data_IF_128528798624
#
_entry.id   IF_128528798624
#
_cell.length_a   1.000
_cell.length_b   1.000
_cell.length_c   1.000
_cell.angle_alpha   90.00
_cell.angle_beta   90.00
_cell.angle_gamma   90.00
#
_symmetry.space_group_name_H-M   'P 1'
#
loop_
_entity.id
_entity.type
_entity.pdbx_description
1 polymer ?
#
# COMPACT_ATOMS: atom_id res chain seq x y z
N UNK A 1 34.05 21.66 4.92
CA UNK A 1 33.63 20.74 4.47
C UNK A 1 32.21 19.92 3.93
N UNK A 2 32.29 19.77 2.90
CA UNK A 2 30.77 19.82 2.54
C UNK A 2 30.14 18.66 2.29
N UNK A 3 29.23 18.43 3.56
CA UNK A 3 28.83 17.31 4.08
C UNK A 3 28.06 16.72 2.88
N UNK A 4 27.61 15.13 3.04
CA UNK A 4 26.78 14.78 1.48
C UNK A 4 25.40 15.05 1.62
N UNK A 5 24.83 15.24 0.66
CA UNK A 5 23.39 15.89 0.78
C UNK A 5 22.26 15.28 1.94
N UNK A 6 22.73 14.12 2.08
CA UNK A 6 21.44 13.54 3.53
C UNK A 6 22.17 14.18 4.33
N UNK A 7 23.40 14.29 4.47
CA UNK A 7 23.67 15.12 5.99
C UNK A 7 23.44 16.81 6.04
N UNK A 8 23.25 17.70 5.08
CA UNK A 8 22.99 18.68 4.64
C UNK A 8 21.09 18.81 4.81
N UNK A 9 20.45 17.89 4.54
CA UNK A 9 19.03 17.56 4.67
C UNK A 9 18.35 17.23 6.47
N UNK A 10 19.98 16.89 6.97
CA UNK A 10 18.94 16.31 8.20
C UNK A 10 19.86 17.50 9.27
N UNK A 11 20.86 18.22 9.16
CA UNK A 11 21.22 19.54 9.41
C UNK A 11 19.90 20.43 9.67
N UNK A 12 19.43 20.68 8.10
CA UNK A 12 18.00 21.39 7.79
C UNK A 12 17.59 21.25 8.53
N UNK A 13 16.78 20.13 8.66
CA UNK A 13 15.62 19.23 9.86
C UNK A 13 15.96 19.62 11.31
N UNK A 14 16.98 19.52 11.66
CA UNK A 14 17.28 19.40 13.31
C UNK A 14 16.82 21.04 13.43
N UNK A 15 17.38 22.18 12.21
CA UNK A 15 17.60 23.48 12.51
C UNK A 15 15.90 23.86 12.36
N UNK A 16 15.02 23.03 11.46
CA UNK A 16 14.01 23.68 11.47
C UNK A 16 12.69 23.67 12.79
N UNK A 17 13.12 22.40 13.72
CA UNK A 17 12.62 21.66 14.98
C UNK A 17 13.66 22.50 16.14
N UNK A 18 14.62 22.77 16.03
CA UNK A 18 15.18 23.73 17.18
C UNK A 18 14.47 24.45 17.97
N UNK A 19 13.95 25.40 16.89
CA UNK A 19 13.06 26.55 17.43
C UNK A 19 11.75 26.65 17.67
N UNK A 20 11.58 25.14 18.12
CA UNK A 20 10.18 24.78 18.40
C UNK A 20 8.67 24.81 17.71
N UNK A 21 8.78 25.29 16.23
CA UNK A 21 8.08 25.63 15.84
C UNK A 21 6.43 24.93 16.29
N UNK A 22 5.28 25.98 15.95
CA UNK A 22 4.20 25.33 15.51
C UNK A 22 3.69 24.74 14.32
N UNK A 23 4.59 24.87 13.41
CA UNK A 23 3.91 23.93 12.07
C UNK A 23 5.70 23.94 11.67
N UNK A 24 5.45 23.05 10.91
CA UNK A 24 7.09 22.26 9.84
C UNK A 24 6.21 22.17 8.26
N UNK A 25 6.73 22.91 7.73
CA UNK A 25 6.84 22.12 6.34
C UNK A 25 7.54 21.54 5.16
N UNK A 26 7.87 20.51 5.35
CA UNK A 26 8.75 19.31 4.31
C UNK A 26 8.30 18.67 2.95
N UNK A 27 9.34 19.39 2.37
CA UNK A 27 9.44 18.68 0.70
C UNK A 27 10.50 17.69 0.80
N UNK A 28 9.91 16.66 0.33
CA UNK A 28 11.07 15.58 -0.03
C UNK A 28 12.09 15.14 0.99
N UNK A 29 11.62 14.99 2.56
CA UNK A 29 12.66 15.20 3.56
C UNK A 29 13.53 14.10 3.65
N UNK A 30 13.34 13.11 2.40
CA UNK A 30 13.92 11.49 2.90
C UNK A 30 14.53 11.28 1.59
N UNK A 31 14.30 11.93 0.46
CA UNK A 31 14.38 11.35 -1.20
C UNK A 31 15.54 11.41 -1.32
N UNK A 32 17.05 11.81 -0.40
CA UNK A 32 18.39 11.82 -0.90
C UNK A 32 19.01 10.50 -0.06
N UNK A 33 17.50 9.53 0.56
CA UNK A 33 18.40 8.68 1.30
C UNK A 33 18.56 7.64 1.32
N UNK A 34 19.55 6.47 1.45
CA UNK A 34 19.10 5.03 1.16
C UNK A 34 17.64 4.31 2.17
N UNK A 35 17.11 3.25 1.59
CA UNK A 35 16.01 2.67 1.94
C UNK A 35 15.88 2.33 3.83
N UNK A 36 17.42 1.83 4.48
CA UNK A 36 17.43 1.53 5.49
C UNK A 36 17.75 2.52 6.14
N UNK A 37 18.10 4.43 5.76
CA UNK A 37 18.54 5.34 6.85
C UNK A 37 16.92 5.74 6.71
N UNK A 38 16.45 6.16 5.48
CA UNK A 38 14.93 6.27 5.34
C UNK A 38 14.20 5.68 6.54
N UNK A 39 13.96 4.68 6.74
CA UNK A 39 12.87 3.92 7.66
C UNK A 39 13.03 4.76 9.46
N UNK A 40 14.61 4.26 9.69
CA UNK A 40 14.98 4.90 10.76
C UNK A 40 14.94 6.71 10.66
N UNK A 41 15.02 7.43 10.00
CA UNK A 41 14.76 8.66 10.54
C UNK A 41 13.10 9.09 10.26
N UNK A 42 12.41 8.56 9.24
CA UNK A 42 11.29 8.68 9.41
C UNK A 42 10.95 8.81 10.72
N UNK A 43 10.91 7.28 11.16
CA UNK A 43 10.31 6.88 12.35
C UNK A 43 10.81 7.90 14.10
N UNK A 44 11.87 8.37 13.57
CA UNK A 44 12.66 9.88 14.53
C UNK A 44 11.75 11.36 14.37
N UNK A 45 11.74 11.57 12.83
CA UNK A 45 11.30 13.08 12.64
C UNK A 45 9.61 12.22 13.40
N UNK A 46 8.69 12.12 13.43
CA UNK A 46 7.67 11.12 13.11
C UNK A 46 7.29 11.33 15.06
N UNK A 47 8.71 10.67 15.88
CA UNK A 47 8.24 10.61 17.24
C UNK A 47 8.71 11.99 17.50
N UNK A 48 9.84 13.04 17.22
CA UNK A 48 10.22 14.13 17.70
C UNK A 48 8.69 15.05 17.37
N UNK A 49 7.96 15.51 16.20
CA UNK A 49 6.77 16.04 16.17
C UNK A 49 5.82 15.56 16.83
N UNK A 50 5.56 14.57 17.27
CA UNK A 50 4.71 13.93 18.10
C UNK A 50 4.98 14.31 19.53
N UNK A 51 6.36 14.18 20.32
CA UNK A 51 7.12 14.57 21.13
C UNK A 51 6.83 15.92 21.59
N UNK A 52 6.99 16.86 20.87
CA UNK A 52 7.02 18.34 20.52
C UNK A 52 5.68 18.98 20.39
N UNK A 53 4.62 18.17 20.30
CA UNK A 53 3.65 18.39 19.40
C UNK A 53 3.48 19.30 18.31
N UNK A 54 4.24 19.30 17.09
CA UNK A 54 4.74 20.18 16.15
C UNK A 54 3.72 19.39 15.06
N UNK A 55 2.47 20.53 14.63
CA UNK A 55 2.02 20.48 13.41
C UNK A 55 3.31 19.93 12.11
N UNK A 56 2.80 18.95 10.92
CA UNK A 56 3.82 19.06 10.27
C UNK A 56 2.84 18.71 8.61
N UNK A 57 3.37 19.71 7.72
CA UNK A 57 2.82 19.01 5.91
C UNK A 57 3.83 18.44 5.39
N UNK A 58 3.81 17.64 5.02
CA UNK A 58 5.10 16.58 4.48
C UNK A 58 4.37 16.55 2.69
N UNK A 59 5.01 16.75 2.08
CA UNK A 59 5.35 16.56 0.77
C UNK A 59 6.31 15.34 0.10
N UNK A 60 5.74 14.33 -0.33
CA UNK A 60 6.65 13.33 -1.04
C UNK A 60 6.14 12.43 -1.96
N UNK A 61 6.57 11.99 -2.79
CA UNK A 61 5.97 11.01 -3.91
C UNK A 61 6.29 9.45 -3.51
N UNK A 62 6.71 9.69 -2.02
CA UNK A 62 7.25 7.73 -1.88
C UNK A 62 6.10 7.65 -0.88
N UNK A 63 5.34 6.39 -1.28
CA UNK A 63 3.30 6.31 -0.68
C UNK A 63 4.23 5.72 0.84
N UNK A 64 5.60 4.61 1.11
CA UNK A 64 5.77 4.20 2.57
C UNK A 64 6.23 5.59 3.05
N UNK A 65 7.30 6.67 2.44
CA UNK A 65 7.41 7.46 3.44
C UNK A 65 6.19 8.35 4.07
N UNK A 66 5.02 8.51 3.28
CA UNK A 66 3.69 9.32 3.60
C UNK A 66 3.42 8.49 4.66
N UNK A 67 3.05 7.18 4.13
CA UNK A 67 2.29 6.16 5.23
C UNK A 67 3.26 6.02 7.08
N UNK A 68 4.18 6.17 6.87
CA UNK A 68 5.41 6.12 7.90
C UNK A 68 5.25 7.43 8.84
N UNK A 69 5.28 8.55 8.24
CA UNK A 69 5.31 9.73 8.35
C UNK A 69 4.11 10.55 9.52
N UNK A 70 2.98 9.94 8.39
CA UNK A 70 1.61 10.88 8.58
C UNK A 70 0.75 10.49 9.64
N UNK A 71 -0.24 10.88 9.85
CA UNK A 71 -1.84 10.82 10.76
C UNK A 71 -2.40 10.25 9.46
N UNK A 72 -2.22 11.45 8.87
CA UNK A 72 -3.61 11.84 7.50
C UNK A 72 -3.01 11.95 6.15
N UNK A 73 -3.47 11.50 5.15
CA UNK A 73 -2.97 11.63 3.80
C UNK A 73 -3.48 12.00 2.99
N UNK A 74 -2.86 13.03 1.98
CA UNK A 74 -3.26 13.71 0.71
C UNK A 74 -3.26 13.62 -0.70
N UNK A 75 -4.18 11.95 -1.38
CA UNK A 75 -3.22 11.76 -2.52
C UNK A 75 -3.86 13.35 -3.34
N UNK A 76 -2.93 14.03 -4.48
CA UNK A 76 -3.14 15.14 -5.28
C UNK A 76 -2.94 14.56 -6.37
N UNK A 77 -3.95 14.90 -7.77
CA UNK A 77 -3.10 13.93 -8.78
C UNK A 77 -3.29 15.20 -9.55
N UNK A 78 -2.87 15.92 -10.45
CA UNK A 78 -3.24 17.30 -11.72
C UNK A 78 -3.68 18.36 -11.18
N UNK A 79 -3.31 18.76 -9.96
CA UNK A 79 -3.59 20.24 -8.91
C UNK A 79 -5.14 19.92 -8.20
N UNK A 80 -5.64 18.42 -8.30
CA UNK A 80 -6.69 17.98 -7.45
C UNK A 80 -6.53 17.19 -6.24
N UNK A 81 -7.56 16.80 -5.60
CA UNK A 81 -7.46 16.37 -4.22
C UNK A 81 -8.38 14.80 -4.22
N UNK A 82 -7.77 14.34 -4.87
CA UNK A 82 -8.24 12.90 -4.94
C UNK A 82 -8.61 11.90 -4.27
N UNK A 83 -8.48 11.59 -2.64
CA UNK A 83 -8.47 10.89 -1.66
C UNK A 83 -7.93 11.84 -0.62
N UNK A 84 -8.08 12.01 0.61
CA UNK A 84 -7.63 12.01 1.97
C UNK A 84 -8.45 11.66 3.21
N UNK A 85 -7.63 11.31 3.71
CA UNK A 85 -7.82 10.09 5.25
C UNK A 85 -7.25 9.74 5.96
N UNK A 86 -6.92 8.77 6.58
CA UNK A 86 -6.06 8.21 7.65
C UNK A 86 -5.22 6.95 6.30
N UNK A 87 -4.06 6.51 6.75
CA UNK A 87 -3.35 5.79 5.92
C UNK A 87 -3.82 4.50 5.49
N UNK A 88 -4.22 3.81 6.88
CA UNK A 88 -5.19 2.70 6.30
C UNK A 88 -6.29 2.70 5.98
N UNK A 89 -7.41 3.67 5.69
CA UNK A 89 -8.52 4.18 5.44
C UNK A 89 -8.29 4.02 3.58
N UNK A 90 -6.84 4.93 3.18
CA UNK A 90 -6.69 5.02 1.79
C UNK A 90 -6.29 3.31 0.93
N UNK A 91 -5.39 2.96 2.36
CA UNK A 91 -5.13 1.39 1.75
C UNK A 91 -6.45 0.47 1.78
N UNK A 92 -7.36 0.55 2.70
CA UNK A 92 -8.48 -0.19 2.77
C UNK A 92 -9.30 -0.43 2.15
N UNK A 93 -9.62 1.41 1.72
CA UNK A 93 -10.54 1.40 0.73
C UNK A 93 -10.64 2.80 -0.14
N UNK A 94 -9.47 2.55 -1.11
CA UNK A 94 -9.17 3.38 -2.53
C UNK A 94 -10.47 3.66 -2.93
N UNK A 95 -10.47 5.01 -3.58
CA UNK A 95 -11.63 5.55 -3.95
C UNK A 95 -11.26 5.43 -5.63
N UNK A 96 -10.54 4.45 -6.23
CA UNK A 96 -10.22 4.61 -7.64
C UNK A 96 -8.82 3.55 -7.66
N UNK A 97 -8.95 2.99 -9.04
CA UNK A 97 -7.59 2.46 -9.09
C UNK A 97 -6.63 2.75 -8.76
N UNK A 98 -5.93 4.16 -8.82
CA UNK A 98 -4.64 4.66 -8.95
C UNK A 98 -4.34 4.98 -7.90
N UNK A 99 -5.29 4.90 -7.14
CA UNK A 99 -5.19 5.37 -5.20
C UNK A 99 -4.90 3.82 -4.85
N UNK A 100 -5.58 3.10 -5.24
CA UNK A 100 -5.03 1.43 -5.12
C UNK A 100 -4.24 1.11 -5.04
N UNK A 101 -3.44 1.38 -6.59
CA UNK A 101 -2.06 1.27 -7.14
C UNK A 101 -0.83 1.80 -6.32
N UNK A 102 -1.00 3.08 -6.02
CA UNK A 102 -0.02 3.58 -5.16
C UNK A 102 0.42 3.31 -4.08
N UNK A 103 -0.38 2.46 -2.98
CA UNK A 103 0.01 1.49 -2.25
C UNK A 103 0.20 0.00 -2.67
N UNK A 104 0.58 -0.33 -3.83
CA UNK A 104 1.41 -1.31 -4.36
C UNK A 104 0.09 -2.20 -5.06
N UNK A 105 0.88 -3.45 -5.41
CA UNK A 105 0.27 -4.56 -6.19
C UNK A 105 -1.54 -4.67 -5.72
N UNK A 106 -2.44 -5.22 -6.64
CA UNK A 106 -4.16 -5.43 -6.20
C UNK A 106 -4.78 -6.03 -7.24
N UNK A 107 -5.78 -6.65 -7.10
CA UNK A 107 -6.07 -7.14 -7.69
C UNK A 107 -8.03 -6.66 -7.89
N UNK A 108 -8.43 -6.06 -8.91
CA UNK A 108 -9.93 -5.17 -9.37
C UNK A 108 -10.84 -6.72 -9.59
N UNK A 109 -11.73 -6.37 -8.71
CA UNK A 109 -12.50 -7.35 -9.14
C UNK A 109 -13.68 -6.87 -9.20
N UNK A 110 -14.50 -7.90 -9.91
CA UNK A 110 -16.00 -6.45 -10.43
C UNK A 110 -17.04 -7.22 -9.08
N UNK A 111 -17.69 -5.70 -8.54
CA UNK A 111 -18.12 -6.09 -7.36
C UNK A 111 -19.42 -6.82 -7.78
N UNK A 112 -20.20 -7.08 -8.95
CA UNK A 112 -21.26 -8.59 -8.56
C UNK A 112 -20.62 -9.73 -8.18
N UNK A 113 -19.09 -9.49 -7.96
CA UNK A 113 -18.92 -10.68 -7.32
C UNK A 113 -18.87 -10.95 -5.79
N UNK A 114 -19.10 -9.55 -5.32
CA UNK A 114 -18.69 -9.38 -3.50
C UNK A 114 -19.77 -8.54 -3.53
N UNK A 115 -21.21 -8.69 -3.43
CA UNK A 115 -22.78 -7.56 -3.29
C UNK A 115 -22.38 -7.17 -2.00
N UNK A 116 -21.98 -7.54 -1.36
CA UNK A 116 -21.89 -7.12 0.10
C UNK A 116 -20.99 -6.05 0.78
N UNK A 117 -20.01 -6.04 -0.47
CA UNK A 117 -18.52 -5.09 -0.08
C UNK A 117 -19.12 -3.91 -0.06
N UNK A 118 -18.74 -3.18 1.07
CA UNK A 118 -18.30 -1.69 0.91
C UNK A 118 -17.42 -1.09 0.17
N UNK A 119 -16.47 -1.81 -0.05
CA UNK A 119 -15.52 -1.63 -0.09
C UNK A 119 -15.07 -1.33 -2.14
N UNK A 120 -15.85 -0.57 -2.99
CA UNK A 120 -16.05 -0.78 -4.01
C UNK A 120 -15.67 1.14 -4.58
N UNK A 121 -15.41 1.03 -6.08
CA UNK A 121 -15.52 2.13 -6.64
C UNK A 121 -15.64 2.14 -7.81
N UNK A 122 -15.82 3.56 -8.84
CA UNK A 122 -16.34 2.98 -10.11
C UNK A 122 -15.40 3.31 -11.06
N UNK A 123 -15.12 2.11 -11.52
CA UNK A 123 -14.00 2.24 -12.33
C UNK A 123 -14.37 3.20 -14.02
N UNK A 124 -14.02 4.34 -14.12
CA UNK A 124 -14.24 5.32 -15.52
C UNK A 124 -13.43 4.63 -16.98
N UNK A 125 -12.42 3.70 -16.80
CA UNK A 125 -12.04 2.98 -18.07
C UNK A 125 -12.96 2.00 -18.22
N UNK A 126 -13.55 1.27 -17.38
CA UNK A 126 -14.25 -0.06 -17.83
C UNK A 126 -15.61 0.20 -17.87
N UNK A 127 -15.85 1.08 -17.26
CA UNK A 127 -17.34 1.29 -16.60
C UNK A 127 -17.93 0.48 -15.85
N UNK A 128 -17.15 0.14 -15.07
CA UNK A 128 -17.78 -0.64 -13.92
C UNK A 128 -17.68 -0.69 -12.47
N UNK A 129 -18.27 -1.39 -11.97
CA UNK A 129 -18.43 -1.02 -10.09
C UNK A 129 -17.10 -2.15 -9.70
N UNK A 130 -16.43 -2.04 -9.29
CA UNK A 130 -15.04 -2.60 -8.78
C UNK A 130 -14.46 -2.69 -7.72
N UNK A 131 -13.98 -3.69 -6.75
CA UNK A 131 -13.35 -4.00 -5.22
C UNK A 131 -12.42 -4.12 -5.48
N UNK A 132 -11.17 -3.40 -4.79
CA UNK A 132 -9.45 -4.35 -4.69
C UNK A 132 -9.27 -4.92 -3.72
N UNK A 133 -8.52 -6.08 -3.92
CA UNK A 133 -8.49 -7.27 -3.15
C UNK A 133 -6.68 -7.14 -3.36
N UNK A 134 -5.77 -7.23 -2.18
CA UNK A 134 -4.73 -7.17 -2.22
C UNK A 134 -3.97 -8.69 -1.89
N UNK A 135 -3.20 -9.25 -2.73
CA UNK A 135 -2.48 -10.11 -2.92
C UNK A 135 -2.54 -11.28 -1.77
N UNK A 136 -2.11 -10.44 -0.93
CA UNK A 136 -1.97 -11.01 0.72
C UNK A 136 -2.91 -11.36 1.32
N UNK A 137 -4.57 -10.89 0.93
CA UNK A 137 -5.25 -11.09 1.51
C UNK A 137 -6.36 -12.45 1.48
N UNK A 138 -5.78 -12.82 0.37
CA UNK A 138 -6.19 -14.20 -0.07
C UNK A 138 -5.36 -15.44 0.02
N UNK A 139 -6.13 -16.67 1.17
CA UNK A 139 -5.39 -17.52 1.83
C UNK A 139 -5.85 -18.97 0.44
N UNK A 140 -5.20 -20.00 1.02
CA UNK A 140 -5.83 -21.62 0.95
C UNK A 140 -7.33 -21.32 1.22
N UNK A 141 -7.77 -22.35 0.07
CA UNK A 141 -9.36 -22.75 0.75
C UNK A 141 -9.05 -24.02 2.02
N UNK A 142 -9.88 -23.88 2.93
CA UNK A 142 -10.28 -24.08 4.28
C UNK A 142 -11.90 -24.63 4.35
N UNK A 143 -12.01 -25.56 4.39
CA UNK A 143 -13.61 -25.93 4.42
C UNK A 143 -14.13 -25.14 5.97
N UNK A 144 -13.55 -25.27 7.28
CA UNK A 144 -13.90 -24.83 8.44
C UNK A 144 -14.10 -23.67 8.39
N UNK A 145 -12.86 -22.72 7.57
CA UNK A 145 -12.82 -20.95 7.28
C UNK A 145 -13.80 -20.39 5.89
N UNK A 146 -14.15 -21.39 5.14
CA UNK A 146 -15.08 -20.87 3.82
C UNK A 146 -16.14 -19.74 4.07
N UNK A 147 -16.90 -20.39 5.52
CA UNK A 147 -17.74 -19.82 5.61
C UNK A 147 -17.95 -18.07 5.37
N UNK A 148 -18.91 -17.47 4.26
CA UNK A 148 -18.85 -16.20 4.05
C UNK A 148 -18.18 -15.84 3.60
N UNK A 149 -17.36 -16.61 2.95
CA UNK A 149 -16.30 -16.03 1.88
C UNK A 149 -16.03 -16.46 0.55
N UNK A 150 -15.76 -15.72 0.01
CA UNK A 150 -15.55 -16.20 -2.17
C UNK A 150 -14.25 -16.72 -1.81
N UNK A 151 -14.99 -17.82 -2.70
CA UNK A 151 -14.01 -19.15 -3.54
C UNK A 151 -13.20 -18.76 -4.97
N UNK A 152 -12.11 -19.07 -5.11
CA UNK A 152 -11.77 -18.96 -6.33
C UNK A 152 -11.19 -20.27 -6.55
N UNK A 153 -10.90 -20.60 -8.01
CA UNK A 153 -10.31 -21.85 -8.50
C UNK A 153 -9.76 -21.57 -9.45
N UNK A 154 -8.68 -21.30 -9.82
CA UNK A 154 -7.71 -21.43 -10.93
C UNK A 154 -6.32 -21.71 -11.22
N UNK A 155 -5.52 -22.12 -12.35
CA UNK A 155 -4.54 -22.27 -12.55
C UNK A 155 -3.20 -21.69 -12.66
N UNK A 156 -2.37 -22.05 -11.76
CA UNK A 156 -0.92 -21.32 -11.75
C UNK A 156 -0.43 -21.19 -13.12
N UNK A 157 -0.41 -19.65 -13.67
CA UNK A 157 0.35 -19.60 -14.04
C UNK A 157 1.83 -19.67 -14.43
N UNK A 158 2.21 -18.58 -13.55
CA UNK A 158 3.51 -18.17 -12.92
C UNK A 158 3.92 -18.17 -11.50
N UNK A 159 4.62 -18.49 -10.92
CA UNK A 159 5.25 -18.74 -9.57
C UNK A 159 6.43 -17.87 -9.40
N UNK A 160 7.03 -16.54 -8.54
CA UNK A 160 7.80 -15.91 -8.14
C UNK A 160 7.97 -16.10 -6.76
N UNK A 161 9.39 -16.55 -6.43
CA UNK A 161 9.90 -16.21 -4.85
C UNK A 161 10.50 -15.36 -4.68
N UNK A 162 9.75 -14.75 -3.56
CA UNK A 162 10.32 -13.16 -3.25
C UNK A 162 10.49 -13.23 -1.57
N UNK A 163 11.68 -13.17 -1.09
CA UNK A 163 12.01 -13.87 0.32
C UNK A 163 10.71 -14.86 0.79
N UNK A 164 10.08 -14.87 1.75
CA UNK A 164 9.52 -15.92 2.64
C UNK A 164 8.13 -15.69 1.96
N UNK A 165 7.92 -15.53 0.30
CA UNK A 165 6.78 -15.23 -0.14
C UNK A 165 6.50 -16.21 -1.34
N UNK A 166 5.40 -16.69 -2.20
CA UNK A 166 5.49 -16.78 -3.54
C UNK A 166 4.70 -15.76 -3.88
N UNK A 167 5.02 -15.16 -4.88
CA UNK A 167 4.27 -14.72 -5.64
C UNK A 167 3.26 -14.53 -6.83
N UNK A 168 2.41 -15.29 -6.87
CA UNK A 168 1.65 -16.20 -7.66
C UNK A 168 0.72 -15.33 -8.57
N UNK A 169 0.63 -15.55 -9.96
CA UNK A 169 -0.36 -15.46 -11.12
C UNK A 169 -0.96 -16.79 -10.93
N UNK A 170 -2.75 -16.24 -10.89
CA UNK A 170 -3.45 -17.23 -11.24
C UNK A 170 -4.26 -16.87 -12.14
N UNK A 171 -4.80 -18.26 -13.02
CA UNK A 171 -5.88 -17.59 -13.67
C UNK A 171 -6.95 -18.61 -13.64
N UNK A 172 -8.16 -17.53 -13.41
CA UNK A 172 -9.35 -17.74 -12.72
C UNK A 172 -10.53 -18.00 -13.91
N UNK A 173 -10.99 -18.31 -14.64
CA UNK A 173 -11.65 -18.22 -16.17
C UNK A 173 -11.56 -17.20 -16.68
N UNK A 174 -12.23 -15.97 -16.51
CA UNK A 174 -11.90 -14.49 -17.08
C UNK A 174 -11.55 -13.97 -16.01
N UNK A 175 -10.84 -14.12 -14.83
CA UNK A 175 -10.00 -13.49 -14.14
C UNK A 175 -8.63 -13.92 -14.05
N UNK A 176 -7.71 -13.46 -14.23
CA UNK A 176 -6.17 -13.44 -13.40
C UNK A 176 -5.89 -12.45 -12.68
N UNK A 177 -5.58 -13.23 -11.63
CA UNK A 177 -5.23 -12.98 -9.98
C UNK A 177 -3.56 -12.64 -9.46
N UNK A 178 -3.26 -11.63 -8.93
CA UNK A 178 -1.80 -11.79 -8.38
C UNK A 178 -1.63 -12.20 -6.81
N UNK A 179 -1.49 -13.01 -6.14
CA UNK A 179 -1.67 -13.81 -4.80
C UNK A 179 -0.23 -13.76 -4.29
N UNK A 180 -0.57 -13.78 -3.06
CA UNK A 180 0.77 -13.78 -1.82
C UNK A 180 0.59 -14.65 -1.14
N UNK A 181 1.05 -16.33 -1.38
CA UNK A 181 1.67 -17.23 -0.01
C UNK A 181 2.92 -16.97 0.78
N UNK A 182 2.77 -18.03 1.77
CA UNK A 182 3.85 -18.08 2.04
C UNK A 182 4.78 -19.40 1.36
N UNK A 183 6.11 -19.13 1.14
CA UNK A 183 6.90 -20.24 0.38
C UNK A 183 6.65 -20.95 0.68
N UNK A 184 6.62 -21.32 2.20
CA UNK A 184 7.14 -23.23 2.63
C UNK A 184 6.04 -23.64 2.45
N UNK A 185 4.81 -23.61 1.66
CA UNK A 185 3.76 -24.46 0.60
C UNK A 185 4.49 -24.55 -0.65
N UNK A 186 4.48 -25.76 -1.25
CA UNK A 186 5.19 -26.66 -2.46
C UNK A 186 4.11 -26.33 -3.51
N UNK A 187 4.50 -25.42 -4.52
CA UNK A 187 3.40 -25.32 -5.14
C UNK A 187 4.17 -25.79 -7.15
N UNK A 188 3.64 -25.80 -7.44
CA UNK A 188 4.01 -26.05 -9.55
C UNK A 188 3.05 -25.14 -10.02
N UNK A 189 3.67 -24.56 -11.29
CA UNK A 189 3.20 -23.95 -12.69
C UNK A 189 2.09 -25.29 -13.14
N UNK A 190 0.97 -24.63 -13.77
CA UNK A 190 -0.05 -25.71 -14.00
C UNK A 190 -0.92 -26.40 -13.49
N UNK A 191 -0.77 -26.07 -11.59
CA UNK A 191 -1.30 -26.54 -10.52
C UNK A 191 -2.52 -25.69 -10.71
N UNK A 192 -3.58 -26.65 -10.27
CA UNK A 192 -4.98 -26.00 -9.79
C UNK A 192 -4.97 -25.67 -7.96
N UNK A 193 -5.06 -24.62 -7.63
CA UNK A 193 -5.08 -24.18 -6.74
C UNK A 193 -6.70 -23.36 -6.38
N UNK A 194 -7.15 -23.65 -5.26
CA UNK A 194 -8.22 -22.74 -4.57
C UNK A 194 -8.11 -22.07 -3.18
N UNK A 195 -8.83 -21.08 -3.68
CA UNK A 195 -8.00 -19.68 -2.70
C UNK A 195 -9.37 -19.14 -2.48
N UNK A 196 -9.26 -18.59 -0.77
CA UNK A 196 -10.06 -17.76 -0.56
C UNK A 196 -9.98 -16.32 -0.50
N UNK A 197 -10.94 -15.64 -0.53
CA UNK A 197 -10.91 -13.99 -0.61
C UNK A 197 -12.22 -13.44 0.58
N UNK A 198 -11.69 -12.23 1.41
CA UNK A 198 -12.07 -12.16 2.38
C UNK A 198 -14.13 -11.37 2.15
#
# INVERSE_FOLDING_TARGET
>A
ETGSGGEQQRVALVRSLAVNPSLVLMDEPLSNLDQSLKANLALVIRNLLKKFKITAVIVTHDIMDAMEMSDRLIVIDKGEVMQNGLSNELYSNPQSKKIALLFGDTNFIPLKMFPDSKNNFFDTDTKKDLISIRPNQFSLYDEDLASGKKVFVGKIESIREVALEHKIKLKCKDLSLKVSLNSQIELSIGQELKLMAP
#
